data_IF_239439557339
#
_entry.id   IF_239439557339
#
_cell.length_a   1.000
_cell.length_b   1.000
_cell.length_c   1.000
_cell.angle_alpha   90.00
_cell.angle_beta   90.00
_cell.angle_gamma   90.00
#
_symmetry.space_group_name_H-M   'P 1'
#
loop_
_entity.id
_entity.type
_entity.pdbx_description
1 polymer ?
#
# COMPACT_ATOMS: atom_id res chain seq x y z
N UNK A 1 -23.44 0.51 -3.15
CA UNK A 1 -22.93 1.38 -3.25
C UNK A 1 -21.36 0.69 -3.42
N UNK A 2 -20.72 1.24 -4.04
CA UNK A 2 -19.07 1.08 -3.79
C UNK A 2 -18.39 0.22 -3.06
N UNK A 3 -17.50 -0.28 -2.92
CA UNK A 3 -16.89 -0.99 -1.95
C UNK A 3 -15.38 0.37 -1.77
N UNK A 4 -14.89 0.42 -0.86
CA UNK A 4 -13.67 1.30 -0.45
C UNK A 4 -12.13 0.20 -0.53
N UNK A 5 -11.69 1.14 -1.20
CA UNK A 5 -9.82 0.81 -1.43
C UNK A 5 -9.06 1.64 -0.30
N UNK A 6 -8.56 0.71 0.69
CA UNK A 6 -7.48 0.93 1.90
C UNK A 6 -6.26 0.25 1.16
N UNK A 7 -5.58 1.09 1.31
CA UNK A 7 -4.21 0.59 0.98
C UNK A 7 -3.23 0.69 2.07
N UNK A 8 -2.48 -0.07 2.56
CA UNK A 8 -1.18 -0.37 3.39
C UNK A 8 0.26 0.31 3.06
N UNK A 9 1.12 1.39 3.35
CA UNK A 9 2.12 1.97 2.60
C UNK A 9 2.98 1.95 3.38
N UNK A 10 4.59 2.13 3.53
CA UNK A 10 5.58 2.24 4.31
C UNK A 10 6.77 1.48 3.83
N UNK A 11 7.61 1.75 4.62
CA UNK A 11 9.38 1.04 4.28
C UNK A 11 9.13 -0.63 4.59
N UNK A 12 10.18 -0.97 4.58
CA UNK A 12 10.77 -2.68 4.76
C UNK A 12 10.30 -2.45 6.55
N UNK A 13 10.00 -4.17 6.79
CA UNK A 13 9.73 -4.15 8.56
C UNK A 13 8.77 -3.19 9.06
N UNK A 14 8.29 -2.43 8.52
CA UNK A 14 7.04 -1.31 9.12
C UNK A 14 6.14 -1.56 9.78
N UNK A 15 5.41 -3.25 9.28
CA UNK A 15 4.58 -4.05 10.02
C UNK A 15 3.21 -3.98 9.48
N UNK A 16 3.22 -3.27 7.96
CA UNK A 16 2.06 -3.57 7.13
C UNK A 16 1.36 -5.12 7.48
N UNK A 17 1.96 -6.39 7.15
CA UNK A 17 1.19 -7.27 7.32
C UNK A 17 0.55 -7.75 8.31
N UNK A 18 1.15 -7.04 9.43
CA UNK A 18 0.49 -7.54 10.99
C UNK A 18 -0.68 -6.59 11.35
N UNK A 19 -0.75 -5.03 10.60
CA UNK A 19 -1.90 -3.97 10.71
C UNK A 19 -2.94 -4.77 9.97
N UNK A 20 -2.49 -5.22 8.73
CA UNK A 20 -3.54 -5.57 7.70
C UNK A 20 -4.42 -6.61 8.05
N UNK A 21 -3.33 -7.64 8.59
CA UNK A 21 -4.56 -8.58 8.99
C UNK A 21 -5.18 -8.03 10.43
N UNK A 22 -4.85 -7.50 11.10
CA UNK A 22 -5.66 -7.11 12.42
C UNK A 22 -6.76 -5.95 11.97
N UNK A 23 -6.03 -5.38 11.00
CA UNK A 23 -7.44 -4.79 10.70
C UNK A 23 -8.59 -5.20 10.12
N UNK A 24 -8.25 -6.73 9.12
CA UNK A 24 -8.99 -7.54 8.39
C UNK A 24 -9.73 -8.25 9.73
N UNK A 25 -9.48 -8.45 10.74
CA UNK A 25 -10.04 -9.55 11.96
C UNK A 25 -11.34 -8.95 12.20
N UNK A 26 -10.49 -7.49 12.76
CA UNK A 26 -11.43 -6.36 13.27
C UNK A 26 -12.58 -5.87 12.18
N UNK A 27 -12.55 -5.72 11.07
CA UNK A 27 -13.66 -5.51 9.64
C UNK A 27 -15.07 -7.09 9.87
N UNK A 28 -14.33 -8.07 10.07
CA UNK A 28 -14.83 -9.18 10.03
C UNK A 28 -15.65 -9.82 10.67
N UNK A 29 -15.43 -9.07 12.14
CA UNK A 29 -16.01 -9.20 13.39
C UNK A 29 -17.46 -8.98 13.74
N UNK A 30 -18.43 -9.90 13.55
CA UNK A 30 -19.92 -9.54 13.94
C UNK A 30 -20.24 -7.99 15.01
N UNK A 31 -19.77 -7.88 15.73
CA UNK A 31 -19.99 -6.24 16.58
C UNK A 31 -19.53 -5.14 15.90
N UNK A 32 -18.40 -5.07 14.92
CA UNK A 32 -17.57 -4.33 13.95
C UNK A 32 -18.84 -4.20 13.02
N UNK A 33 -19.26 -5.05 12.42
CA UNK A 33 -20.49 -4.95 11.15
C UNK A 33 -21.51 -4.26 11.76
N UNK A 34 -21.91 -5.25 12.83
CA UNK A 34 -23.11 -4.05 13.72
C UNK A 34 -22.70 -2.50 13.71
N UNK A 35 -21.63 -2.09 14.14
CA UNK A 35 -21.30 -1.07 15.06
C UNK A 35 -21.08 -0.27 12.98
N UNK A 36 -20.23 -0.73 12.04
CA UNK A 36 -20.38 0.25 10.53
C UNK A 36 -21.28 0.05 10.60
N UNK A 37 -22.71 -0.84 10.35
CA UNK A 37 -23.87 -0.46 10.04
C UNK A 37 -25.07 0.55 10.79
N UNK A 38 -24.76 0.86 11.69
CA UNK A 38 -25.51 1.73 13.07
C UNK A 38 -24.65 3.14 12.75
N UNK A 39 -23.22 3.27 11.74
CA UNK A 39 -22.81 4.68 11.94
C UNK A 39 -22.98 4.70 10.34
N UNK A 40 -24.00 4.19 9.56
CA UNK A 40 -23.93 4.17 8.01
C UNK A 40 -22.81 3.89 7.33
N UNK A 41 -21.77 3.44 7.38
CA UNK A 41 -20.74 3.61 7.34
C UNK A 41 -20.24 2.05 6.05
N UNK A 42 -21.53 1.03 5.95
CA UNK A 42 -21.95 0.33 4.99
C UNK A 42 -22.98 -0.21 5.19
N UNK A 43 -23.73 -0.59 4.02
CA UNK A 43 -25.42 -0.92 4.27
C UNK A 43 -25.73 -2.01 4.35
N UNK A 44 -26.66 -2.18 4.80
CA UNK A 44 -27.07 -3.78 4.39
C UNK A 44 -26.89 -4.41 3.31
N UNK A 45 -26.22 -5.87 3.71
CA UNK A 45 -25.55 -6.13 2.38
C UNK A 45 -24.54 -6.29 1.75
N UNK A 46 -23.75 -5.63 2.95
CA UNK A 46 -21.76 -5.88 2.71
C UNK A 46 -21.26 -6.77 2.60
N UNK A 47 -20.85 -7.05 1.86
CA UNK A 47 -20.83 -8.31 1.04
C UNK A 47 -18.72 -9.16 2.08
N UNK A 48 -18.16 -8.09 2.75
CA UNK A 48 -17.16 -8.36 3.63
C UNK A 48 -16.13 -7.28 2.80
N UNK A 49 -14.98 -8.51 3.19
CA UNK A 49 -13.23 -7.60 3.38
C UNK A 49 -12.47 -8.75 2.83
N UNK A 50 -12.08 -8.45 1.39
CA UNK A 50 -10.52 -8.81 0.79
C UNK A 50 -9.64 -8.56 0.84
N UNK A 51 -8.75 -9.70 0.82
CA UNK A 51 -7.15 -9.17 1.16
C UNK A 51 -6.60 -9.03 0.00
N UNK A 52 -5.46 -8.45 -0.31
CA UNK A 52 -4.43 -8.58 -1.43
C UNK A 52 -2.82 -7.32 -1.42
N UNK A 53 -2.39 -7.75 -2.50
CA UNK A 53 -1.27 -6.68 -2.25
C UNK A 53 -0.95 -6.67 -4.21
N UNK A 54 -0.13 -5.70 -3.96
CA UNK A 54 1.79 -5.13 -4.89
C UNK A 54 2.59 -5.23 -4.75
N UNK A 55 3.34 -6.22 -5.25
CA UNK A 55 3.30 -6.90 -6.07
C UNK A 55 2.60 -8.45 -6.19
N UNK A 56 1.88 -8.89 -6.59
CA UNK A 56 1.23 -10.49 -6.60
C UNK A 56 0.13 -10.73 -6.26
N UNK A 57 -1.00 -10.19 -6.37
CA UNK A 57 -2.59 -10.21 -6.28
C UNK A 57 -2.80 -11.07 -7.50
N UNK A 58 -2.68 -11.48 -8.41
CA UNK A 58 -2.93 -12.27 -9.76
C UNK A 58 -1.75 -13.29 -9.79
N UNK A 59 -2.29 -14.42 -10.70
CA UNK A 59 -1.27 -15.19 -11.07
C UNK A 59 -0.28 -14.58 -11.90
N UNK A 60 -0.62 -13.78 -12.66
CA UNK A 60 0.25 -13.28 -13.65
C UNK A 60 1.13 -12.38 -12.56
N UNK A 61 0.59 -11.94 -11.90
CA UNK A 61 1.28 -10.46 -10.72
C UNK A 61 2.12 -11.69 -9.77
N UNK A 62 1.80 -12.92 -9.76
CA UNK A 62 2.86 -13.76 -8.93
C UNK A 62 4.06 -14.24 -9.57
N UNK A 63 4.40 -14.23 -10.82
CA UNK A 63 5.22 -14.40 -11.89
C UNK A 63 6.31 -13.26 -12.15
N UNK A 64 5.45 -12.02 -12.15
CA UNK A 64 6.14 -10.73 -11.87
C UNK A 64 7.03 -10.40 -10.91
N UNK A 65 6.04 -10.79 -9.36
CA UNK A 65 7.07 -10.32 -8.43
C UNK A 65 8.17 -11.65 -8.14
N UNK A 66 7.76 -12.72 -8.50
CA UNK A 66 9.23 -13.81 -8.74
C UNK A 66 10.35 -12.68 -9.27
N UNK A 67 9.89 -12.31 -10.75
CA UNK A 67 11.05 -11.60 -11.69
C UNK A 67 11.94 -10.31 -11.07
N UNK A 68 10.82 -9.87 -9.94
CA UNK A 68 11.20 -8.43 -9.02
C UNK A 68 12.10 -8.73 -7.87
N UNK A 69 11.90 -9.80 -7.50
CA UNK A 69 12.31 -9.95 -6.08
C UNK A 69 13.04 -11.12 -5.81
N UNK A 70 13.82 -12.33 -7.04
CA UNK A 70 14.91 -13.23 -7.00
C UNK A 70 16.01 -12.11 -7.51
N UNK A 71 16.81 -12.53 -6.62
CA UNK A 71 18.32 -12.26 -6.72
C UNK A 71 18.26 -13.09 -7.99
N UNK A 72 19.49 -12.39 -8.65
CA UNK A 72 19.70 -12.53 -9.62
C UNK A 72 21.60 -13.02 -9.53
N UNK A 73 21.95 -14.01 -10.72
CA UNK A 73 23.22 -14.21 -10.50
C UNK A 73 24.54 -13.17 -10.39
N UNK A 74 25.39 -12.85 -9.55
CA UNK A 74 26.61 -11.69 -9.86
C UNK A 74 27.04 -11.32 -11.09
N UNK A 75 26.70 -12.36 -12.15
CA UNK A 75 27.68 -12.23 -13.40
C UNK A 75 26.36 -11.88 -14.43
N UNK A 76 25.50 -11.65 -13.66
CA UNK A 76 24.24 -11.58 -15.20
C UNK A 76 23.59 -10.30 -15.06
N UNK A 77 23.43 -9.07 -15.67
CA UNK A 77 23.16 -7.92 -16.10
C UNK A 77 22.16 -7.40 -15.01
N UNK A 78 22.48 -6.40 -13.90
CA UNK A 78 21.27 -6.16 -13.03
C UNK A 78 20.39 -5.70 -13.78
N UNK A 79 18.91 -5.68 -12.87
CA UNK A 79 17.51 -5.36 -13.42
C UNK A 79 18.12 -3.92 -13.18
N UNK A 80 17.96 -2.95 -14.65
CA UNK A 80 17.62 -1.47 -14.77
C UNK A 80 15.99 -0.66 -14.06
N UNK A 81 16.68 0.46 -13.89
CA UNK A 81 15.10 0.84 -12.80
C UNK A 81 14.04 1.19 -14.02
N UNK A 82 14.35 1.31 -15.08
CA UNK A 82 13.03 1.46 -16.11
C UNK A 82 12.46 0.08 -16.41
N UNK A 83 13.31 -0.76 -16.10
CA UNK A 83 12.34 -2.76 -16.33
C UNK A 83 11.97 -2.29 -15.33
N UNK A 84 11.94 -2.34 -14.09
CA UNK A 84 11.29 -2.67 -12.88
C UNK A 84 10.60 -1.85 -12.28
N UNK A 85 10.46 -0.48 -13.29
CA UNK A 85 9.37 0.50 -13.06
C UNK A 85 8.11 0.16 -13.71
N UNK A 86 8.46 -0.54 -15.11
CA UNK A 86 7.44 -1.28 -15.99
C UNK A 86 6.99 -2.53 -15.79
N UNK A 87 7.58 -3.16 -14.76
CA UNK A 87 7.19 -4.41 -14.10
C UNK A 87 6.23 -4.69 -13.30
N UNK A 88 6.46 -3.58 -12.59
CA UNK A 88 5.52 -3.00 -11.46
C UNK A 88 4.11 -2.12 -11.73
N UNK A 89 4.09 -1.61 -13.09
CA UNK A 89 3.10 -0.96 -13.67
C UNK A 89 2.29 -2.29 -14.01
N UNK A 90 2.87 -2.87 -15.09
CA UNK A 90 2.43 -4.70 -15.45
C UNK A 90 1.86 -5.12 -14.90
N UNK A 91 1.65 -5.67 -12.91
CA UNK A 91 1.25 -6.19 -12.30
C UNK A 91 0.32 -5.69 -11.75
N UNK A 92 -0.05 -3.93 -11.65
CA UNK A 92 -0.89 -3.34 -11.06
C UNK A 92 -1.90 -3.25 -12.67
N UNK A 93 -1.29 -2.94 -13.63
CA UNK A 93 -2.79 -2.89 -14.63
C UNK A 93 -3.21 -4.49 -14.74
N UNK A 94 -2.94 -5.69 -14.50
CA UNK A 94 -3.60 -6.84 -14.25
C UNK A 94 -4.68 -6.84 -12.74
N UNK A 95 -3.59 -6.49 -11.90
CA UNK A 95 -4.24 -6.17 -10.57
C UNK A 95 -5.82 -5.79 -10.52
N UNK A 96 -6.26 -4.33 -10.94
CA UNK A 96 -6.82 -3.01 -11.05
C UNK A 96 -7.96 -3.85 -11.87
N UNK A 97 -7.73 -4.58 -13.20
CA UNK A 97 -8.95 -4.96 -14.05
C UNK A 97 -9.60 -6.39 -13.33
N UNK A 98 -8.62 -7.58 -13.02
CA UNK A 98 -8.93 -8.83 -12.57
C UNK A 98 -9.34 -8.80 -11.00
N UNK A 99 -9.18 -7.93 -9.99
CA UNK A 99 -9.49 -8.15 -9.12
C UNK A 99 -10.13 -6.77 -8.24
N UNK A 100 -9.60 -5.35 -8.28
CA UNK A 100 -9.72 -4.12 -7.74
C UNK A 100 -11.24 -3.98 -7.93
N UNK A 101 -11.55 -3.61 -9.28
CA UNK A 101 -12.88 -3.10 -9.88
C UNK A 101 -13.69 -4.09 -9.64
N UNK A 102 -13.64 -5.15 -9.68
CA UNK A 102 -15.06 -6.47 -9.33
C UNK A 102 -15.08 -6.43 -8.75
N UNK A 103 -14.25 -6.37 -7.64
CA UNK A 103 -14.50 -6.35 -5.81
C UNK A 103 -15.08 -5.30 -5.35
N UNK A 104 -14.19 -4.17 -5.84
CA UNK A 104 -14.83 -2.52 -5.66
C UNK A 104 -16.28 -2.13 -5.69
N UNK A 105 -17.20 -2.99 -7.13
CA UNK A 105 -17.80 -2.71 -7.82
C UNK A 105 -19.07 -3.41 -7.03
N UNK A 106 -18.50 -4.72 -6.72
CA UNK A 106 -19.93 -5.89 -6.19
C UNK A 106 -19.87 -5.38 -4.48
N UNK A 107 -19.24 -4.44 -3.57
CA UNK A 107 -19.70 -3.44 -2.48
C UNK A 107 -18.26 -4.59 -1.86
N UNK A 108 -17.57 -4.77 -2.11
CA UNK A 108 -16.30 -5.13 -1.16
C UNK A 108 -15.61 -4.34 -0.62
N UNK A 109 -15.05 -3.97 0.04
CA UNK A 109 -13.87 -3.36 0.87
C UNK A 109 -12.92 -4.07 0.90
N UNK A 110 -11.49 -3.29 0.55
CA UNK A 110 -10.36 -4.26 0.23
C UNK A 110 -8.83 -3.44 0.23
N UNK A 111 -8.34 -4.41 1.45
CA UNK A 111 -7.39 -3.87 1.93
C UNK A 111 -5.78 -4.52 1.32
N UNK A 112 -5.27 -3.44 0.43
CA UNK A 112 -3.97 -3.88 -0.35
C UNK A 112 -2.99 -3.50 0.52
N UNK A 113 -1.89 -4.68 0.19
CA UNK A 113 -0.45 -3.74 0.85
C UNK A 113 0.11 -3.30 -0.30
N UNK A 114 0.27 -2.34 -0.68
CA UNK A 114 1.13 -1.65 -1.16
C UNK A 114 0.40 -1.25 -2.14
N UNK A 115 0.29 0.23 -3.41
CA UNK A 115 -0.26 0.65 -4.54
C UNK A 115 0.53 1.40 -5.34
N UNK A 116 0.26 2.28 -6.02
CA UNK A 116 0.93 3.47 -6.28
C UNK A 116 2.02 4.32 -5.55
N UNK A 117 1.76 4.99 -4.53
CA UNK A 117 2.37 5.32 -3.97
C UNK A 117 3.62 4.79 -3.27
N UNK A 118 3.66 3.18 -2.95
CA UNK A 118 4.96 2.65 -3.36
C UNK A 118 6.02 2.58 -5.05
N UNK A 119 5.05 3.11 -5.71
CA UNK A 119 5.86 3.01 -6.83
C UNK A 119 6.61 5.00 -7.17
N UNK A 120 6.20 5.50 -6.51
CA UNK A 120 6.43 6.67 -6.57
C UNK A 120 7.84 6.84 -5.42
N UNK A 121 7.37 6.31 -4.01
CA UNK A 121 8.64 6.13 -3.08
C UNK A 121 9.77 5.51 -3.55
N UNK A 122 9.36 4.20 -3.73
CA UNK A 122 10.43 3.35 -3.93
C UNK A 122 11.38 3.63 -5.54
N UNK A 123 10.65 3.60 -6.67
CA UNK A 123 11.34 4.00 -8.21
C UNK A 123 11.70 5.51 -8.25
N UNK A 124 10.31 6.64 -7.89
CA UNK A 124 10.60 7.81 -7.92
C UNK A 124 11.64 8.53 -7.15
N UNK A 125 11.20 8.59 -5.92
CA UNK A 125 12.36 9.06 -4.28
C UNK A 125 13.71 8.07 -4.33
N UNK A 126 13.57 6.54 -4.40
CA UNK A 126 14.02 5.45 -4.11
C UNK A 126 15.02 5.47 -5.37
N UNK A 127 15.41 5.35 -6.68
CA UNK A 127 15.77 5.00 -7.58
C UNK A 127 15.91 6.07 -8.49
N UNK A 128 15.43 7.52 -8.16
CA UNK A 128 15.80 8.70 -8.64
C UNK A 128 14.87 8.86 -10.00
N UNK A 129 13.96 8.00 -10.65
CA UNK A 129 13.47 8.06 -11.48
C UNK A 129 12.08 9.49 -11.67
N UNK A 130 11.83 9.90 -12.71
CA UNK A 130 10.92 11.03 -13.13
C UNK A 130 9.79 10.96 -12.61
N UNK A 131 9.03 11.69 -12.16
CA UNK A 131 7.52 11.77 -10.83
C UNK A 131 6.48 11.79 -12.05
N UNK A 132 7.01 12.62 -12.77
CA UNK A 132 5.73 12.91 -13.51
C UNK A 132 5.65 11.62 -14.63
N UNK A 133 6.44 11.21 -15.01
CA UNK A 133 6.56 9.85 -15.87
C UNK A 133 6.04 8.88 -15.07
N UNK A 134 5.97 8.56 -13.86
CA UNK A 134 5.92 7.59 -12.83
C UNK A 134 4.28 7.73 -12.51
N UNK A 135 3.59 8.80 -12.96
CA UNK A 135 2.11 9.59 -12.39
C UNK A 135 1.59 8.85 -13.66
N UNK A 136 2.10 9.22 -14.85
CA UNK A 136 1.47 8.86 -16.08
C UNK A 136 1.01 7.53 -16.23
N UNK A 137 2.59 6.78 -16.05
CA UNK A 137 2.03 5.22 -15.85
C UNK A 137 1.43 4.32 -14.99
N UNK A 138 1.11 5.41 -13.76
CA UNK A 138 0.17 4.81 -13.28
C UNK A 138 -1.12 5.29 -12.97
N UNK A 139 -1.50 5.92 -13.77
CA UNK A 139 -2.80 6.74 -14.20
C UNK A 139 -2.79 5.09 -15.54
N UNK A 140 -2.18 5.06 -16.08
CA UNK A 140 -2.24 3.99 -17.17
C UNK A 140 -2.47 2.95 -16.90
N UNK A 141 -1.49 2.19 -15.66
CA UNK A 141 -2.06 1.05 -15.03
C UNK A 141 -3.30 1.26 -13.98
N UNK A 142 -3.57 2.10 -13.96
CA UNK A 142 -5.01 2.06 -12.71
C UNK A 142 -6.34 2.32 -13.76
N UNK A 143 -6.01 2.68 -15.22
CA UNK A 143 -7.36 3.30 -15.35
C UNK A 143 -8.03 4.18 -14.67
N UNK A 144 -7.18 5.15 -14.09
CA UNK A 144 -7.54 6.14 -12.83
C UNK A 144 -7.97 5.67 -11.42
N UNK A 145 -7.86 4.33 -11.25
CA UNK A 145 -8.57 4.07 -10.16
C UNK A 145 -7.80 4.65 -8.61
N UNK A 146 -8.42 5.43 -7.69
CA UNK A 146 -7.74 5.89 -6.93
C UNK A 146 -8.22 4.93 -5.36
N UNK A 147 -7.14 5.50 -4.44
CA UNK A 147 -7.41 4.82 -2.83
C UNK A 147 -8.53 5.73 -2.32
N UNK A 148 -9.36 5.08 -1.75
CA UNK A 148 -10.28 5.77 -0.81
C UNK A 148 -9.49 6.42 0.59
N UNK A 149 -8.60 5.69 1.05
CA UNK A 149 -7.43 6.11 2.00
C UNK A 149 -6.48 5.31 1.95
N UNK A 150 -5.39 6.21 2.16
CA UNK A 150 -3.75 5.13 2.28
C UNK A 150 -3.31 5.50 3.63
N UNK A 151 -3.02 3.96 4.36
CA UNK A 151 -2.42 4.32 5.43
C UNK A 151 -1.13 4.09 5.63
N UNK A 152 -0.03 5.10 6.19
CA UNK A 152 1.15 5.06 5.73
C UNK A 152 1.71 4.79 6.82
N UNK A 153 2.31 4.03 7.35
CA UNK A 153 3.09 2.91 8.28
C UNK A 153 4.86 3.88 8.66
N UNK A 154 4.43 5.18 9.48
CA UNK A 154 5.89 5.82 9.46
C UNK A 154 6.47 5.15 10.35
N UNK A 155 7.95 4.22 9.80
CA UNK A 155 8.99 3.64 10.61
C UNK A 155 10.32 4.39 10.34
N UNK A 156 10.78 4.90 11.08
CA UNK A 156 12.46 5.32 10.29
C UNK A 156 12.77 3.78 9.99
N UNK A 157 13.70 4.12 8.51
CA UNK A 157 14.51 2.91 8.04
C UNK A 157 15.04 1.56 8.91
N UNK A 158 16.17 2.79 9.54
CA UNK A 158 16.92 1.30 10.61
C UNK A 158 16.21 0.57 11.26
N UNK A 159 15.03 1.03 12.04
CA UNK A 159 14.23 0.18 13.02
C UNK A 159 13.66 -0.96 12.02
N UNK A 160 12.73 -0.41 10.96
CA UNK A 160 12.54 -1.39 9.71
C UNK A 160 13.38 -2.41 9.71
N UNK A 161 14.78 -1.92 8.97
CA UNK A 161 15.81 -3.00 8.63
C UNK A 161 15.98 -4.04 9.65
N UNK A 162 16.70 -3.18 10.91
CA UNK A 162 16.52 -4.49 11.80
C UNK A 162 15.39 -5.40 12.13
N UNK A 163 14.59 -5.38 12.11
CA UNK A 163 13.03 -6.41 12.69
C UNK A 163 13.06 -7.33 10.90
N UNK A 164 13.82 -6.35 10.16
CA UNK A 164 13.53 -7.59 9.17
C UNK A 164 14.79 -8.49 8.97
N UNK A 165 15.83 -8.46 9.23
CA UNK A 165 16.71 -8.58 9.40
C UNK A 165 16.86 -9.90 10.75
N UNK A 166 16.09 -9.97 11.72
CA UNK A 166 15.48 -11.41 12.48
C UNK A 166 14.50 -11.73 11.99
N UNK A 167 14.43 -11.63 10.78
CA UNK A 167 13.33 -12.69 9.54
C UNK A 167 13.56 -13.70 9.10
N UNK A 168 15.13 -13.46 8.62
CA UNK A 168 15.48 -14.56 7.28
C UNK A 168 16.27 -14.12 6.36
N UNK A 169 16.05 -14.60 5.41
CA UNK A 169 16.57 -14.02 4.12
C UNK A 169 15.98 -12.46 3.44
N UNK A 170 16.89 -11.56 3.18
CA UNK A 170 16.43 -10.76 2.82
C UNK A 170 16.36 -10.70 1.04
N UNK A 171 15.22 -10.30 0.63
CA UNK A 171 14.74 -10.39 -0.93
C UNK A 171 15.85 -8.82 -1.71
N UNK A 172 15.70 -8.95 -2.98
CA UNK A 172 16.40 -8.13 -3.64
C UNK A 172 16.05 -6.43 -3.04
N UNK A 173 15.02 -5.93 -3.10
CA UNK A 173 14.72 -4.77 -2.51
C UNK A 173 15.24 -5.06 -1.36
N UNK A 174 15.16 -5.38 -0.34
CA UNK A 174 15.74 -5.43 1.24
C UNK A 174 17.31 -5.52 1.15
N UNK A 175 17.68 -6.33 0.27
CA UNK A 175 19.32 -5.94 -0.07
C UNK A 175 19.60 -4.42 -0.17
N UNK A 176 19.05 -3.26 -0.50
CA UNK A 176 19.20 -2.40 -1.43
C UNK A 176 19.93 -1.38 -0.05
N UNK A 177 20.76 -0.36 -0.39
CA UNK A 177 21.80 0.44 0.03
C UNK A 177 21.10 0.91 1.33
N UNK A 178 20.78 1.33 2.91
CA UNK A 178 20.68 2.38 3.72
C UNK A 178 20.14 3.33 2.83
N UNK A 179 21.00 3.83 1.85
CA UNK A 179 20.58 5.77 1.54
C UNK A 179 19.67 5.42 0.13
N UNK A 180 19.27 4.06 -0.02
CA UNK A 180 17.99 3.76 -0.89
C UNK A 180 16.88 4.08 0.03
N UNK A 181 17.13 3.21 1.11
CA UNK A 181 15.97 3.19 2.13
C UNK A 181 15.48 4.42 2.64
N UNK A 182 16.60 5.68 2.84
CA UNK A 182 16.52 6.48 3.43
C UNK A 182 15.34 7.41 2.39
N UNK A 183 15.72 7.09 1.06
CA UNK A 183 15.11 8.11 0.07
C UNK A 183 13.33 7.62 -0.48
N UNK A 184 13.41 6.26 -0.21
CA UNK A 184 12.03 5.62 0.38
C UNK A 184 11.40 6.12 0.91
N UNK A 185 12.08 6.77 2.20
CA UNK A 185 11.83 6.97 3.05
C UNK A 185 10.96 8.52 3.41
N UNK A 186 12.16 9.40 2.56
CA UNK A 186 11.48 10.80 2.69
C UNK A 186 10.86 11.03 1.35
N UNK A 187 10.12 10.01 0.46
CA UNK A 187 9.53 9.91 -0.48
C UNK A 187 8.21 9.57 0.30
N UNK A 188 8.12 8.94 0.99
CA UNK A 188 6.98 8.69 1.84
C UNK A 188 6.48 9.53 2.54
N UNK A 189 7.21 10.19 3.13
CA UNK A 189 7.10 12.16 4.18
C UNK A 189 6.16 12.66 3.12
N UNK A 190 7.37 12.97 1.75
CA UNK A 190 6.52 14.08 0.99
C UNK A 190 5.14 13.68 0.95
N UNK A 191 4.93 12.84 0.03
CA UNK A 191 3.53 11.95 0.13
C UNK A 191 2.64 12.94 0.98
N UNK A 192 2.75 12.16 2.09
CA UNK A 192 1.97 12.31 3.70
C UNK A 192 2.01 14.21 4.19
N UNK A 193 2.98 14.43 3.95
CA UNK A 193 3.32 16.18 4.58
C UNK A 193 2.13 16.67 3.70
N UNK A 194 2.22 16.62 2.15
CA UNK A 194 0.91 17.66 1.38
C UNK A 194 0.02 17.04 1.37
N UNK A 195 -0.65 16.13 1.79
CA UNK A 195 -2.06 15.96 2.13
C UNK A 195 -2.44 16.08 3.16
N UNK A 196 -1.66 16.47 4.90
CA UNK A 196 -1.85 16.75 5.78
C UNK A 196 -2.10 18.54 6.05
N UNK A 197 -1.52 18.71 5.12
CA UNK A 197 -1.70 20.13 5.09
C UNK A 197 -3.40 20.78 3.59
N UNK A 198 -3.88 19.26 3.64
CA UNK A 198 -5.28 19.55 2.68
C UNK A 198 -4.88 20.08 1.50
N UNK A 199 -3.75 19.81 0.97
CA UNK A 199 -3.28 20.11 -0.72
C UNK A 199 -2.94 18.22 -0.97
N UNK A 200 -3.50 17.52 -1.72
CA UNK A 200 -3.25 16.28 -2.43
C UNK A 200 -1.92 16.32 -3.27
N UNK A 201 -0.92 15.44 -2.57
CA UNK A 201 0.27 15.32 -3.29
C UNK A 201 -0.32 15.22 -4.69
N UNK A 202 0.27 15.79 -5.83
CA UNK A 202 -0.12 16.06 -7.54
C UNK A 202 -0.22 14.71 -8.00
N UNK A 203 0.86 13.72 -7.57
CA UNK A 203 0.99 12.24 -8.11
C UNK A 203 0.23 11.32 -7.07
N UNK A 204 0.12 11.53 -6.02
CA UNK A 204 -0.75 10.66 -5.33
C UNK A 204 -1.90 10.07 -5.92
N UNK A 205 -2.86 9.29 -5.55
CA UNK A 205 -4.01 8.66 -6.04
C UNK A 205 -4.96 9.14 -4.89
N UNK A 206 -4.80 9.47 -3.83
CA UNK A 206 -5.88 9.13 -2.64
C UNK A 206 -5.25 9.83 -1.48
N UNK A 207 -6.25 10.09 -0.12
CA UNK A 207 -5.47 10.52 0.52
C UNK A 207 -4.67 9.47 1.72
N UNK A 208 -3.53 10.47 1.79
CA UNK A 208 -3.02 9.38 3.03
C UNK A 208 -2.71 10.42 4.52
N UNK A 209 -2.82 9.13 5.50
CA UNK A 209 -2.81 9.45 6.60
C UNK A 209 -2.14 8.31 6.86
N UNK A 210 -0.77 9.44 8.07
CA UNK A 210 0.09 9.14 8.74
C UNK A 210 0.21 7.84 10.01
N UNK A 211 0.50 6.84 10.21
CA UNK A 211 0.62 6.38 11.06
C UNK A 211 1.74 6.01 12.42
N UNK A 212 1.97 6.48 13.05
CA UNK A 212 3.29 6.10 14.27
C UNK A 212 3.56 4.77 14.14
N UNK A 213 4.75 3.96 13.34
CA UNK A 213 5.13 2.70 13.58
C UNK A 213 5.78 2.23 14.87
N UNK A 214 6.53 3.02 15.42
CA UNK A 214 6.93 2.91 16.50
C UNK A 214 6.22 2.87 17.96
N UNK A 215 5.03 2.27 18.01
CA UNK A 215 4.67 1.39 18.72
C UNK A 215 4.15 0.27 19.34
N UNK A 216 3.04 -0.07 20.13
CA UNK A 216 3.18 -1.06 20.35
C UNK A 216 2.02 -1.72 18.99
N UNK A 217 2.11 -3.03 19.03
CA UNK A 217 0.92 -3.59 17.61
C UNK A 217 -0.07 -3.07 17.54
N UNK A 218 -0.45 -2.96 19.15
CA UNK A 218 -2.34 -3.15 19.52
C UNK A 218 -2.64 -1.58 19.52
N UNK A 219 -1.75 -0.40 19.93
CA UNK A 219 -2.25 0.85 19.65
C UNK A 219 -1.86 1.54 18.34
N UNK A 220 -1.20 0.92 17.31
CA UNK A 220 -1.44 0.99 16.06
C UNK A 220 -2.32 0.77 15.50
N UNK A 221 -2.70 -0.43 15.64
CA UNK A 221 -4.42 -1.13 15.47
C UNK A 221 -5.45 -0.66 15.65
N UNK A 222 -5.37 -0.40 17.42
CA UNK A 222 -6.67 0.87 18.06
C UNK A 222 -6.63 2.34 17.06
N UNK A 223 -5.69 2.95 16.94
CA UNK A 223 -5.44 3.81 16.12
C UNK A 223 -5.91 4.02 14.46
N UNK A 224 -5.44 2.92 13.80
CA UNK A 224 -6.04 2.76 12.81
C UNK A 224 -7.97 2.21 12.56
N UNK A 225 -7.76 1.45 13.53
CA UNK A 225 -9.73 1.51 13.84
C UNK A 225 -10.22 2.83 13.65
N UNK A 226 -9.51 3.90 14.60
CA UNK A 226 -10.09 5.63 14.94
C UNK A 226 -10.33 6.19 13.81
N UNK A 227 -8.97 5.27 13.03
CA UNK A 227 -9.01 6.72 11.38
C UNK A 227 -9.81 6.43 10.64
N UNK A 228 -10.20 4.70 10.07
CA UNK A 228 -11.15 4.30 9.63
C UNK A 228 -13.04 4.75 9.88
N UNK A 229 -13.44 4.43 11.54
CA UNK A 229 -14.21 5.08 11.58
C UNK A 229 -14.56 6.76 11.31
N UNK A 230 -13.48 7.33 11.55
CA UNK A 230 -13.38 8.68 11.31
C UNK A 230 -13.76 8.91 10.10
N UNK A 231 -12.58 8.13 9.13
CA UNK A 231 -13.16 9.03 7.35
C UNK A 231 -14.26 8.22 6.58
N UNK A 232 -14.29 7.07 7.29
CA UNK A 232 -15.99 6.66 6.40
C UNK A 232 -16.98 7.48 7.06
N UNK A 233 -16.97 7.88 8.62
CA UNK A 233 -18.28 8.13 9.36
C UNK A 233 -18.59 9.87 8.43
N UNK A 234 -18.10 10.45 8.45
CA UNK A 234 -18.11 11.96 8.05
C UNK A 234 -18.91 11.98 7.01
N UNK A 235 -19.42 11.21 5.76
CA UNK A 235 -19.67 11.34 4.74
C UNK A 235 -21.46 11.26 4.42
N UNK A 236 -22.20 11.51 6.16
CA UNK A 236 -23.78 11.74 6.25
C UNK A 236 -23.87 13.09 6.65
#
# INVERSE_FOLDING_TARGET
MRGKLIVFEGGEGSGKTTQIQKLYDWLTGDRTCELLQAKNIVQGGYPGVKLTREPGGTLLGKEIRQLLLTERDPNDAPMISKSELLLYAADRAQHVEEQLRPWLEAGYWVLCDRYTDSTLAYQGYGRQLDLPLIHQLNQIATGGLKSDLTLWLNLPPEVGLKRMRQRGQADRIEQASQAFHQRVYDGFAALAQRTETGAPHPYSSGPIQRIEGDRTIDDIATHIQQVILHTFSAGV
#
